data_IF_650359905956
#
_entry.id   IF_650359905956
#
_cell.length_a   1.000
_cell.length_b   1.000
_cell.length_c   1.000
_cell.angle_alpha   90.00
_cell.angle_beta   90.00
_cell.angle_gamma   90.00
#
_symmetry.space_group_name_H-M   'P 1'
#
loop_
_entity.id
_entity.type
_entity.pdbx_description
1 polymer ?
#
# COMPACT_ATOMS: atom_id res chain seq x y z
N UNK A 1 -5.47 -4.36 -45.94
CA UNK A 1 -5.91 -5.67 -45.38
C UNK A 1 -6.08 -4.99 -43.92
N UNK A 2 -6.85 -5.40 -42.82
CA UNK A 2 -7.50 -4.46 -41.65
C UNK A 2 -7.05 -5.22 -40.64
N UNK A 3 -5.76 -4.90 -40.09
CA UNK A 3 -5.50 -6.17 -38.84
C UNK A 3 -6.39 -5.84 -37.67
N UNK A 4 -6.90 -7.01 -37.39
CA UNK A 4 -8.29 -6.80 -36.11
C UNK A 4 -7.31 -6.66 -35.28
N UNK A 5 -7.32 -5.84 -33.85
CA UNK A 5 -6.86 -5.54 -32.68
C UNK A 5 -6.94 -6.44 -31.80
N UNK A 6 -7.88 -6.99 -32.05
CA UNK A 6 -8.49 -8.12 -30.85
C UNK A 6 -7.41 -9.85 -31.08
N UNK A 7 -6.87 -9.95 -32.88
CA UNK A 7 -5.94 -11.20 -32.88
C UNK A 7 -4.53 -10.69 -31.80
N UNK A 8 -4.16 -9.43 -31.72
CA UNK A 8 -2.89 -9.26 -31.20
C UNK A 8 -3.40 -9.65 -29.55
N UNK A 9 -4.24 -9.01 -28.75
CA UNK A 9 -4.40 -9.51 -27.18
C UNK A 9 -4.65 -11.16 -26.82
N UNK A 10 -4.64 -12.26 -28.07
CA UNK A 10 -5.10 -13.46 -27.77
C UNK A 10 -3.74 -14.32 -28.23
N UNK A 11 -2.57 -13.41 -29.06
CA UNK A 11 -1.36 -13.87 -29.12
C UNK A 11 -0.28 -13.73 -28.10
N UNK A 12 -0.38 -12.69 -26.97
CA UNK A 12 0.38 -12.14 -26.50
C UNK A 12 0.92 -12.92 -24.92
N UNK A 13 0.57 -13.96 -25.09
CA UNK A 13 0.66 -14.71 -23.77
C UNK A 13 1.62 -15.89 -23.73
N UNK A 14 2.83 -16.01 -24.40
CA UNK A 14 3.80 -16.32 -24.44
C UNK A 14 5.16 -15.39 -23.68
N UNK A 15 5.61 -16.27 -23.12
CA UNK A 15 7.26 -15.21 -22.92
C UNK A 15 7.29 -14.49 -22.04
N UNK A 16 6.92 -14.61 -20.56
CA UNK A 16 7.93 -13.97 -19.64
C UNK A 16 7.26 -14.78 -18.33
N UNK A 17 7.59 -15.92 -18.41
CA UNK A 17 8.02 -16.54 -17.16
C UNK A 17 9.13 -16.64 -16.65
N UNK A 18 9.62 -15.43 -15.62
CA UNK A 18 11.12 -15.29 -15.36
C UNK A 18 11.30 -15.97 -14.03
N UNK A 19 12.48 -16.67 -13.88
CA UNK A 19 13.28 -17.40 -13.10
C UNK A 19 13.24 -16.83 -11.77
N UNK A 20 12.03 -17.83 -11.06
CA UNK A 20 12.46 -17.57 -9.43
C UNK A 20 12.96 -18.60 -9.43
N UNK A 21 14.13 -18.42 -8.85
CA UNK A 21 15.48 -19.10 -8.43
C UNK A 21 14.78 -19.36 -6.61
N UNK A 22 13.86 -20.32 -6.47
CA UNK A 22 14.09 -20.35 -4.94
C UNK A 22 15.34 -21.68 -4.98
N UNK A 23 16.12 -20.77 -4.19
CA UNK A 23 17.45 -21.86 -3.52
C UNK A 23 16.69 -23.15 -3.01
N UNK A 24 16.66 -23.63 -3.79
CA UNK A 24 16.65 -25.29 -3.44
C UNK A 24 17.81 -25.46 -2.54
N UNK A 25 18.16 -25.23 -1.32
CA UNK A 25 19.69 -25.69 -0.47
C UNK A 25 18.90 -27.39 -0.43
N UNK A 26 19.32 -28.17 -1.23
CA UNK A 26 19.78 -29.60 -1.15
C UNK A 26 20.60 -29.56 0.14
N UNK A 27 20.08 -30.21 0.56
CA UNK A 27 21.10 -30.86 2.28
C UNK A 27 21.84 -32.15 1.60
N UNK A 28 23.05 -31.62 1.06
CA UNK A 28 23.68 -32.71 1.16
C UNK A 28 24.61 -32.91 2.43
N UNK A 29 23.46 -33.97 2.97
CA UNK A 29 24.78 -34.77 3.98
C UNK A 29 25.87 -35.93 3.43
N UNK A 30 26.68 -34.74 3.42
CA UNK A 30 28.18 -35.46 3.81
C UNK A 30 28.13 -36.04 5.33
N UNK A 31 28.48 -37.21 5.26
CA UNK A 31 28.40 -38.32 6.20
C UNK A 31 29.94 -38.43 6.71
N UNK A 32 30.39 -37.68 8.03
CA UNK A 32 31.59 -37.96 8.90
C UNK A 32 33.17 -37.14 8.12
N UNK A 33 33.07 -35.72 8.62
CA UNK A 33 34.22 -35.50 8.68
C UNK A 33 34.06 -35.00 10.25
N UNK A 34 34.91 -35.63 11.43
CA UNK A 34 35.12 -34.91 12.77
C UNK A 34 36.05 -33.93 12.43
N UNK A 35 35.71 -32.96 12.59
CA UNK A 35 36.66 -31.20 12.55
C UNK A 35 37.15 -31.46 14.14
N UNK A 36 38.36 -31.20 14.42
CA UNK A 36 39.38 -30.82 15.22
C UNK A 36 38.42 -29.49 16.11
N UNK A 37 37.81 -30.14 17.73
CA UNK A 37 37.45 -28.90 18.54
C UNK A 37 38.27 -27.87 18.84
N UNK A 38 38.18 -26.79 18.39
CA UNK A 38 38.94 -25.46 17.91
C UNK A 38 37.59 -24.87 19.13
N UNK A 39 38.79 -24.27 20.00
CA UNK A 39 37.86 -23.09 20.79
C UNK A 39 37.15 -22.21 20.16
N UNK A 40 35.36 -22.18 20.76
CA UNK A 40 34.62 -21.20 19.58
C UNK A 40 34.37 -19.38 20.43
N UNK A 41 34.77 -19.19 19.77
CA UNK A 41 35.30 -17.45 20.24
C UNK A 41 33.20 -16.64 20.67
N UNK A 42 33.47 -16.05 21.80
CA UNK A 42 31.92 -15.88 22.06
C UNK A 42 31.34 -14.40 20.97
N UNK A 43 30.32 -15.75 20.34
CA UNK A 43 29.63 -15.16 19.24
C UNK A 43 29.29 -13.27 19.56
N UNK A 44 29.53 -12.04 18.58
CA UNK A 44 29.35 -11.12 18.97
C UNK A 44 27.85 -10.94 18.95
N UNK A 45 26.73 -10.64 19.55
CA UNK A 45 25.20 -10.39 19.29
C UNK A 45 24.95 -9.60 18.18
N UNK A 46 25.09 -9.62 17.32
CA UNK A 46 24.41 -8.01 16.19
C UNK A 46 23.34 -7.65 16.96
N UNK A 47 23.70 -6.34 16.62
CA UNK A 47 22.64 -4.88 17.26
C UNK A 47 21.62 -5.48 16.85
N UNK A 48 20.73 -5.66 17.82
CA UNK A 48 18.88 -5.93 17.53
C UNK A 48 18.24 -4.78 16.79
N UNK A 49 17.86 -4.93 15.34
CA UNK A 49 17.12 -4.33 15.03
C UNK A 49 16.16 -2.95 15.40
N UNK A 50 16.37 -1.61 15.19
CA UNK A 50 15.55 -1.20 16.36
C UNK A 50 14.08 -1.13 15.32
N UNK A 51 13.18 -1.55 15.71
CA UNK A 51 11.50 -1.24 14.98
C UNK A 51 11.60 -0.27 15.23
N UNK A 52 11.47 1.04 14.42
CA UNK A 52 10.86 2.56 14.79
C UNK A 52 9.08 1.71 14.29
N UNK A 53 8.18 1.71 15.90
CA UNK A 53 7.04 1.71 15.23
C UNK A 53 6.68 3.02 15.18
N UNK A 54 5.99 2.78 13.37
CA UNK A 54 5.01 4.24 12.95
C UNK A 54 3.87 3.93 13.85
N UNK A 55 4.08 4.90 14.76
CA UNK A 55 2.63 5.16 16.15
C UNK A 55 1.79 6.27 14.66
N UNK A 56 1.53 5.87 14.08
CA UNK A 56 0.61 6.59 12.73
C UNK A 56 -0.57 7.56 13.60
N UNK A 57 -0.86 8.47 13.27
CA UNK A 57 -2.06 9.36 13.72
C UNK A 57 -3.29 8.63 13.37
N UNK A 58 -4.19 8.35 14.43
CA UNK A 58 -5.32 7.76 14.07
C UNK A 58 -6.13 8.81 13.20
N UNK A 59 -6.32 8.67 11.91
CA UNK A 59 -7.50 9.17 11.12
C UNK A 59 -8.88 9.04 11.56
N UNK A 60 -9.79 9.95 11.41
CA UNK A 60 -11.03 9.60 11.18
C UNK A 60 -11.23 9.16 13.05
N UNK A 61 -10.95 9.55 14.24
CA UNK A 61 -11.48 8.94 15.28
C UNK A 61 -12.96 8.92 15.61
N UNK A 62 -13.46 9.66 14.82
CA UNK A 62 -15.04 9.76 15.49
C UNK A 62 -15.77 8.82 14.19
N UNK A 63 -15.03 8.37 13.12
CA UNK A 63 -15.74 7.46 11.90
C UNK A 63 -16.93 8.52 11.20
N UNK A 64 -16.48 9.90 10.94
CA UNK A 64 -17.15 10.72 9.79
C UNK A 64 -17.44 10.17 8.97
N UNK A 65 -16.03 9.80 8.13
CA UNK A 65 -16.30 9.24 7.29
C UNK A 65 -16.66 7.46 6.91
N UNK A 66 -17.03 7.11 6.18
CA UNK A 66 -17.36 5.69 5.75
C UNK A 66 -16.15 4.67 5.41
N UNK A 67 -15.76 4.44 6.57
CA UNK A 67 -14.04 3.39 6.59
C UNK A 67 -13.54 3.05 5.20
N UNK A 68 -14.58 2.13 4.41
CA UNK A 68 -14.13 1.40 2.97
C UNK A 68 -13.76 2.60 2.38
N UNK A 69 -14.21 4.25 2.13
CA UNK A 69 -13.43 5.28 1.59
C UNK A 69 -12.70 5.92 2.06
N UNK A 70 -12.28 5.99 3.26
CA UNK A 70 -11.02 6.43 3.87
C UNK A 70 -9.64 5.58 3.11
N UNK A 71 -10.38 3.88 2.69
CA UNK A 71 -9.17 3.08 3.19
C UNK A 71 -9.08 3.35 1.41
N UNK A 72 -10.20 2.77 0.44
CA UNK A 72 -9.84 3.36 -0.72
C UNK A 72 -9.19 4.56 -1.22
N UNK A 73 -9.07 5.62 -0.91
CA UNK A 73 -8.81 6.71 -0.75
C UNK A 73 -7.01 6.95 -0.87
N UNK A 74 -7.12 5.90 0.62
CA UNK A 74 -5.62 5.70 1.16
C UNK A 74 -4.79 5.30 0.13
N UNK A 75 -5.22 3.93 -0.78
CA UNK A 75 -4.74 3.31 -1.36
C UNK A 75 -4.68 4.10 -2.88
N UNK A 76 -5.74 4.83 -3.60
CA UNK A 76 -5.47 6.15 -4.45
C UNK A 76 -4.60 7.06 -4.26
N UNK A 77 -4.02 7.31 -3.02
CA UNK A 77 -2.60 8.08 -3.42
C UNK A 77 -1.49 7.66 -2.69
N UNK A 78 -1.25 6.50 -2.25
CA UNK A 78 -0.17 5.48 -2.59
C UNK A 78 0.22 5.44 -3.25
N UNK A 79 -0.90 5.08 -4.49
CA UNK A 79 -0.75 4.62 -6.02
C UNK A 79 -0.44 5.84 -6.51
N UNK A 80 -0.74 6.95 -6.30
CA UNK A 80 -0.59 8.28 -7.15
C UNK A 80 0.33 9.32 -6.77
N UNK A 81 1.23 8.77 -5.59
CA UNK A 81 1.96 9.41 -4.51
C UNK A 81 2.96 10.29 -5.80
N UNK A 82 3.68 9.76 -6.37
CA UNK A 82 4.16 10.61 -6.89
C UNK A 82 4.34 11.81 -7.92
N UNK A 83 2.82 11.68 -8.12
CA UNK A 83 2.12 13.22 -9.03
C UNK A 83 1.93 14.22 -7.61
N UNK A 84 1.62 14.20 -6.41
CA UNK A 84 1.44 14.43 -5.66
C UNK A 84 2.25 15.04 -4.72
N UNK A 85 2.44 16.32 -4.80
CA UNK A 85 3.44 17.26 -3.89
C UNK A 85 2.70 17.58 -2.42
N UNK A 86 1.71 17.42 -2.43
CA UNK A 86 1.26 17.66 -1.12
C UNK A 86 0.46 16.68 -0.20
N UNK A 87 0.71 16.00 0.65
CA UNK A 87 0.01 15.04 1.27
C UNK A 87 -0.19 14.81 2.75
N UNK A 88 -0.39 16.08 3.24
CA UNK A 88 -0.53 16.27 4.06
C UNK A 88 -2.18 16.54 4.52
N UNK A 89 -3.18 16.77 3.68
CA UNK A 89 -4.38 16.61 3.44
C UNK A 89 -4.99 15.86 2.51
N UNK A 90 -6.07 15.49 2.19
CA UNK A 90 -6.77 14.70 1.31
C UNK A 90 -8.42 15.11 1.42
N UNK A 91 -9.17 15.29 0.10
CA UNK A 91 -10.39 15.61 0.23
C UNK A 91 -11.05 14.37 -0.65
N UNK A 92 -12.27 14.45 0.00
CA UNK A 92 -13.56 12.98 -0.03
C UNK A 92 -14.61 13.49 -0.69
N UNK A 93 -15.13 12.91 -1.50
CA UNK A 93 -16.37 13.11 -1.48
C UNK A 93 -17.04 11.72 -2.02
N UNK A 94 -18.45 11.37 -1.24
CA UNK A 94 -18.81 10.06 -0.83
C UNK A 94 -20.66 10.43 -1.51
N UNK A 95 -20.24 9.78 -2.78
CA UNK A 95 -21.18 9.69 -3.76
C UNK A 95 -22.43 8.89 -3.71
N UNK A 96 -22.46 7.96 -2.30
CA UNK A 96 -23.73 7.57 -2.03
C UNK A 96 -24.57 8.18 -0.83
N UNK A 97 -24.34 9.49 -0.64
CA UNK A 97 -24.86 10.40 0.15
C UNK A 97 -26.11 11.18 -0.73
N UNK A 98 -26.58 11.70 -0.54
CA UNK A 98 -27.29 12.50 -1.28
C UNK A 98 -26.69 13.99 -1.05
N UNK A 99 -26.88 15.13 -2.29
CA UNK A 99 -26.06 15.99 -2.43
C UNK A 99 -26.56 16.83 -0.97
N UNK A 100 -27.55 16.98 -0.50
CA UNK A 100 -28.11 17.49 0.67
C UNK A 100 -27.86 17.53 2.12
N UNK A 101 -26.94 16.37 2.01
CA UNK A 101 -26.01 15.89 3.08
C UNK A 101 -24.66 16.39 2.71
N UNK A 102 -23.75 16.16 4.37
CA UNK A 102 -22.58 16.16 4.22
C UNK A 102 -21.93 15.44 3.85
N UNK A 103 -21.48 15.48 2.43
CA UNK A 103 -20.54 14.18 1.38
C UNK A 103 -19.30 14.84 1.21
N UNK A 104 -18.87 16.09 1.13
CA UNK A 104 -17.56 16.49 1.01
C UNK A 104 -16.97 16.38 2.44
N UNK A 105 -15.72 15.69 2.32
CA UNK A 105 -14.98 15.69 3.70
C UNK A 105 -13.33 16.19 3.07
N UNK A 106 -13.13 16.66 4.73
CA UNK A 106 -11.48 17.27 4.10
C UNK A 106 -10.89 16.54 5.17
N UNK A 107 -10.45 15.37 4.93
CA UNK A 107 -8.89 14.91 6.05
C UNK A 107 -7.71 15.60 6.09
N UNK A 108 -7.58 15.93 6.83
CA UNK A 108 -5.92 16.18 7.99
C UNK A 108 -5.05 15.02 8.49
N UNK A 109 -4.10 14.46 7.14
CA UNK A 109 -3.24 13.22 7.29
C UNK A 109 -2.29 13.20 8.76
N UNK A 110 -1.95 14.84 9.27
CA UNK A 110 -0.55 14.89 10.07
C UNK A 110 -1.75 15.25 11.63
N UNK A 111 -2.86 15.78 11.53
CA UNK A 111 -3.45 15.97 13.01
C UNK A 111 -4.61 14.59 13.23
N UNK A 112 -5.39 13.96 12.16
CA UNK A 112 -6.40 13.11 11.87
C UNK A 112 -7.51 13.60 11.91
N UNK A 113 -8.00 14.69 11.79
CA UNK A 113 -9.10 15.15 12.19
C UNK A 113 -9.72 15.47 10.81
N UNK A 114 -11.03 15.18 10.80
CA UNK A 114 -11.68 15.22 9.47
C UNK A 114 -12.94 16.37 9.60
N UNK A 115 -13.28 17.34 8.41
CA UNK A 115 -14.35 18.16 8.73
C UNK A 115 -15.41 18.06 7.57
N UNK A 116 -16.31 17.77 7.54
CA UNK A 116 -17.21 17.52 6.82
C UNK A 116 -18.01 18.68 6.31
N UNK A 117 -18.63 19.12 5.18
CA UNK A 117 -19.12 20.28 4.32
C UNK A 117 -20.13 19.61 3.63
N UNK A 118 -20.62 19.99 3.28
CA UNK A 118 -22.09 19.83 2.41
C UNK A 118 -21.55 20.68 0.83
N UNK A 119 -22.22 20.02 -0.23
CA UNK A 119 -21.21 20.18 -1.69
C UNK A 119 -22.54 21.20 -1.80
N UNK A 120 -22.47 22.55 -2.19
CA UNK A 120 -22.96 23.66 -2.86
C UNK A 120 -23.42 22.91 -4.32
N UNK A 121 -24.21 23.37 -4.84
CA UNK A 121 -24.62 22.97 -6.57
C UNK A 121 -24.37 24.89 -6.79
N UNK A 122 -24.06 24.66 -8.04
CA UNK A 122 -24.21 25.65 -9.08
C UNK A 122 -25.76 26.43 -9.19
N UNK A 123 -25.85 27.89 -9.64
CA UNK A 123 -27.09 28.37 -9.64
C UNK A 123 -27.90 27.57 -10.58
N UNK A 124 -29.11 27.55 -9.84
CA UNK A 124 -29.93 26.28 -11.05
C UNK A 124 -30.49 24.93 -10.47
N UNK A 125 -29.85 23.96 -9.63
CA UNK A 125 -29.56 23.14 -9.05
C UNK A 125 -30.88 22.20 -7.85
#
# INVERSE_FOLDING_TARGET
>A
MRLSRRGLILGGSALLAGCSSAASTSSLQLAGAVAPNLPTLPDRAAPAAVQIADVGTTIDPHGVVRKDLIERARAAMDVHGHKISKRDRMYLVDFQKFSGEDRLYEVDLEGGWVTAYRTSHGRGS
#
